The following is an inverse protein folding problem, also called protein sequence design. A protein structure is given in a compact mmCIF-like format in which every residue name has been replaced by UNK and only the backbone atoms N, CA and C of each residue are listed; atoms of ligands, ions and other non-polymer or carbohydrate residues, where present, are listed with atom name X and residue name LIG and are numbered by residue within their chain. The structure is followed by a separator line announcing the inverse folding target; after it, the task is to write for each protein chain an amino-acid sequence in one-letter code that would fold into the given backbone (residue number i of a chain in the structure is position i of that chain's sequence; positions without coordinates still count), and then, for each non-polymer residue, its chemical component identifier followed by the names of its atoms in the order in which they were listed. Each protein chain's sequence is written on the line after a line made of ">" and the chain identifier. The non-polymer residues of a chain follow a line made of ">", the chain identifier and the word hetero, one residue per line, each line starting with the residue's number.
data_IF_106823853264
#
_entry.id   IF_106823853264
#
_cell.length_a   1.000
_cell.length_b   1.000
_cell.length_c   1.000
_cell.angle_alpha   90.00
_cell.angle_beta   90.00
_cell.angle_gamma   90.00
#
_symmetry.space_group_name_H-M   'P 1'
#
loop_
_entity.id
_entity.type
_entity.pdbx_description
1 polymer ?
#
# COMPACT_ATOMS: atom_id res chain seq x y z
N UNK A 1 16.50 37.84 -11.75
CA UNK A 1 16.21 37.48 -10.73
C UNK A 1 16.63 35.49 -11.00
N UNK A 2 17.31 35.17 -9.97
CA UNK A 2 17.55 33.55 -9.65
C UNK A 2 16.33 33.33 -8.77
N UNK A 3 15.82 31.85 -9.49
CA UNK A 3 14.68 30.65 -9.06
C UNK A 3 16.08 30.24 -7.79
N UNK A 4 15.23 30.21 -6.95
CA UNK A 4 15.80 29.13 -5.42
C UNK A 4 15.94 28.08 -5.70
N UNK A 5 16.50 26.78 -6.42
CA UNK A 5 16.34 25.32 -6.25
C UNK A 5 16.18 24.83 -5.03
N UNK A 6 14.77 24.25 -4.67
CA UNK A 6 14.71 23.79 -3.26
C UNK A 6 15.56 22.83 -3.25
N UNK A 7 16.39 22.01 -2.08
CA UNK A 7 17.53 20.86 -2.08
C UNK A 7 16.61 19.53 -1.94
N UNK A 8 16.76 19.12 -2.70
CA UNK A 8 16.33 17.82 -2.61
C UNK A 8 16.89 17.10 -1.24
N UNK A 9 15.74 16.43 -0.63
CA UNK A 9 16.39 15.63 0.47
C UNK A 9 16.88 14.51 0.04
N UNK A 10 18.38 14.74 0.45
CA UNK A 10 19.41 13.56 0.42
C UNK A 10 19.40 12.74 1.45
N UNK A 11 19.22 11.55 1.02
CA UNK A 11 18.25 10.15 2.20
C UNK A 11 19.93 9.97 2.47
N UNK A 12 20.66 9.62 3.55
CA UNK A 12 21.59 8.98 4.35
C UNK A 12 21.70 7.77 3.34
N UNK A 13 23.21 7.84 2.81
CA UNK A 13 24.01 6.54 2.44
C UNK A 13 24.32 5.57 3.98
N UNK A 14 23.32 4.41 3.76
CA UNK A 14 23.36 3.49 4.04
C UNK A 14 22.33 2.40 3.49
N UNK A 15 23.20 0.90 3.29
CA UNK A 15 22.78 0.06 2.31
C UNK A 15 21.26 0.61 1.28
N UNK A 16 21.45 0.49 0.72
CA UNK A 16 19.39 0.59 -0.23
C UNK A 16 18.35 0.25 0.07
N UNK A 17 18.02 0.40 1.33
CA UNK A 17 17.00 0.03 1.88
C UNK A 17 15.98 -0.03 0.16
N UNK A 18 15.17 -1.32 -0.23
CA UNK A 18 14.77 -1.38 -1.54
C UNK A 18 13.35 -1.99 -1.00
N UNK A 19 12.46 -0.95 -1.25
CA UNK A 19 10.97 -1.56 -0.72
C UNK A 19 9.85 -0.99 -2.47
N UNK A 20 9.40 -1.98 -2.40
CA UNK A 20 7.99 -1.55 -3.48
C UNK A 20 6.79 -1.19 -2.78
N UNK A 21 5.51 -1.20 -3.24
CA UNK A 21 4.12 -1.13 -2.74
C UNK A 21 3.51 -1.57 -3.71
N UNK A 22 2.51 -1.88 -3.21
CA UNK A 22 1.25 -2.64 -3.62
C UNK A 22 -0.32 -1.77 -2.98
N UNK A 23 -0.55 -1.02 -3.66
CA UNK A 23 -1.96 0.01 -3.31
C UNK A 23 -3.50 -0.49 -3.76
N UNK A 24 -4.24 -1.46 -3.02
CA UNK A 24 -5.17 -1.94 -3.36
C UNK A 24 -6.42 -0.97 -3.43
N UNK A 25 -6.67 -0.56 -4.58
CA UNK A 25 -7.98 0.48 -4.95
C UNK A 25 -9.08 -0.19 -5.53
N UNK A 26 -8.99 -1.77 -5.86
CA UNK A 26 -10.46 -2.72 -6.32
C UNK A 26 -11.59 -1.92 -4.94
N UNK A 27 -12.66 -2.99 -5.85
CA UNK A 27 -13.92 -3.32 -4.64
C UNK A 27 -15.19 -2.66 -5.50
N UNK A 28 -16.33 -3.06 -4.59
CA UNK A 28 -17.71 -2.65 -5.44
C UNK A 28 -18.34 -1.80 -4.82
N UNK A 29 -17.08 -0.51 -3.45
CA UNK A 29 -18.31 0.40 -3.15
C UNK A 29 -19.41 0.94 -2.64
N UNK A 30 -19.95 -0.62 -2.78
CA UNK A 30 -21.56 -0.92 -2.21
C UNK A 30 -22.53 0.57 -1.95
N UNK A 31 -21.40 0.81 -0.15
CA UNK A 31 -21.75 1.91 0.69
C UNK A 31 -21.91 3.66 -0.05
N UNK A 32 -21.34 3.27 -1.11
CA UNK A 32 -21.01 4.84 -2.12
C UNK A 32 -21.54 4.98 -3.06
N UNK A 33 -22.50 3.97 -3.27
CA UNK A 33 -23.37 3.88 -4.54
C UNK A 33 -22.62 3.76 -5.72
N UNK A 34 -21.61 3.01 -5.65
CA UNK A 34 -20.40 2.32 -6.69
C UNK A 34 -19.73 2.82 -7.29
N UNK A 35 -19.57 4.57 -6.46
CA UNK A 35 -18.65 5.21 -6.96
C UNK A 35 -17.30 5.03 -6.30
N UNK A 36 -16.30 4.48 -7.33
CA UNK A 36 -15.07 3.92 -6.78
C UNK A 36 -14.55 4.97 -5.53
N UNK A 37 -14.26 4.31 -4.61
CA UNK A 37 -13.17 5.15 -3.38
C UNK A 37 -12.05 5.74 -4.14
N UNK A 38 -11.34 5.39 -4.96
CA UNK A 38 -9.88 5.49 -5.63
C UNK A 38 -10.29 6.87 -6.17
N UNK A 39 -11.59 7.54 -6.99
CA UNK A 39 -11.70 8.90 -7.24
C UNK A 39 -12.49 9.69 -6.54
N UNK A 40 -12.78 9.61 -5.27
CA UNK A 40 -12.81 10.46 -3.91
C UNK A 40 -12.27 11.31 -3.80
N UNK A 41 -12.01 12.92 -4.19
CA UNK A 41 -11.40 14.01 -3.64
C UNK A 41 -11.82 14.81 -2.98
N UNK A 42 -10.97 15.44 -2.32
CA UNK A 42 -10.92 17.00 -1.09
C UNK A 42 -11.18 17.85 -2.08
N UNK A 43 -11.24 18.35 -3.93
CA UNK A 43 -11.09 19.30 -4.78
C UNK A 43 -9.56 19.48 -5.23
N UNK A 44 -8.65 18.78 -4.70
CA UNK A 44 -7.05 18.84 -5.08
C UNK A 44 -6.85 17.74 -5.06
N UNK A 45 -7.05 16.27 -4.05
CA UNK A 45 -6.09 15.15 -4.22
C UNK A 45 -7.14 13.95 -4.33
N UNK A 46 -7.01 13.15 -5.08
CA UNK A 46 -8.25 11.84 -4.58
C UNK A 46 -7.62 10.92 -3.82
N UNK A 47 -8.60 9.96 -3.17
CA UNK A 47 -7.72 8.98 -2.27
C UNK A 47 -6.69 8.20 -2.68
N UNK A 48 -6.54 8.03 -4.64
CA UNK A 48 -5.68 7.42 -5.29
C UNK A 48 -4.33 8.29 -4.98
N UNK A 49 -4.60 9.57 -5.39
CA UNK A 49 -3.05 10.39 -5.35
C UNK A 49 -2.48 10.74 -3.72
N UNK A 50 -3.35 10.32 -3.10
CA UNK A 50 -2.92 10.35 -1.44
C UNK A 50 -2.13 8.81 -1.07
N UNK A 51 -2.74 7.67 -1.66
CA UNK A 51 -1.87 6.56 -1.09
C UNK A 51 -0.93 6.30 -2.33
N UNK A 52 -0.61 6.75 -3.46
CA UNK A 52 0.52 6.72 -4.10
C UNK A 52 1.45 8.07 -3.61
N UNK A 53 0.80 9.41 -3.47
CA UNK A 53 2.13 9.89 -2.38
C UNK A 53 2.65 9.26 -1.10
N UNK A 54 1.52 8.99 -0.30
CA UNK A 54 2.07 8.06 0.66
C UNK A 54 3.23 7.17 0.34
N UNK A 55 3.70 6.40 -0.83
CA UNK A 55 4.30 5.67 -1.13
C UNK A 55 5.37 6.18 -2.14
N UNK A 56 5.78 7.19 -2.70
CA UNK A 56 6.18 7.93 -3.58
C UNK A 56 7.81 7.41 -3.09
N UNK A 57 8.38 7.17 -2.55
CA UNK A 57 9.86 6.54 -2.24
C UNK A 57 9.78 4.94 -2.57
N UNK A 58 8.71 4.45 -2.66
CA UNK A 58 8.87 3.14 -3.16
C UNK A 58 8.61 2.69 -5.19
N UNK A 59 9.78 1.59 -5.13
CA UNK A 59 10.01 1.27 -6.70
C UNK A 59 10.05 -0.02 -6.78
N UNK A 60 9.15 -1.04 -7.70
CA UNK A 60 8.21 -0.50 -8.26
C UNK A 60 6.80 -0.42 -7.32
N UNK A 61 5.80 0.54 -8.04
CA UNK A 61 4.46 0.87 -7.56
C UNK A 61 3.88 0.32 -8.35
N UNK A 62 2.71 -0.57 -7.93
CA UNK A 62 1.32 -1.61 -8.27
C UNK A 62 0.40 -0.78 -7.89
N UNK A 63 -0.62 -0.54 -8.71
CA UNK A 63 -1.82 0.20 -8.73
C UNK A 63 -2.93 -1.30 -8.75
N UNK A 64 -3.44 -1.83 -7.90
CA UNK A 64 -4.13 -3.33 -7.82
C UNK A 64 -5.82 -2.66 -8.21
N UNK A 65 -6.70 -2.62 -9.48
CA UNK A 65 -7.61 -1.79 -9.63
C UNK A 65 -8.28 -1.70 -11.11
N UNK A 66 -9.55 -1.39 -11.11
CA UNK A 66 -10.27 -1.20 -12.76
C UNK A 66 -9.11 -0.31 -13.24
N UNK A 67 -9.19 -0.55 -14.95
CA UNK A 67 -8.85 0.18 -15.85
C UNK A 67 -9.10 1.79 -15.93
N UNK A 68 -10.16 2.12 -15.49
CA UNK A 68 -10.38 3.27 -15.84
C UNK A 68 -9.69 4.63 -14.56
N UNK A 69 -8.83 3.58 -13.68
CA UNK A 69 -8.83 4.51 -12.51
C UNK A 69 -7.30 5.36 -13.37
N UNK A 70 -7.17 6.82 -13.74
CA UNK A 70 -6.69 7.26 -14.11
C UNK A 70 -4.86 7.22 -13.59
N UNK A 71 -3.55 7.01 -13.76
CA UNK A 71 -2.57 6.26 -13.10
C UNK A 71 -1.12 7.48 -13.57
N UNK A 72 -0.62 7.80 -12.86
CA UNK A 72 0.98 8.51 -13.19
C UNK A 72 2.14 7.96 -13.89
N UNK A 73 2.59 8.14 -14.72
CA UNK A 73 3.78 7.51 -15.39
C UNK A 73 4.85 6.66 -14.35
N UNK A 74 5.19 5.47 -14.70
CA UNK A 74 5.63 4.96 -13.72
C UNK A 74 5.27 4.19 -12.64
N UNK A 75 3.94 3.74 -12.88
CA UNK A 75 2.92 3.31 -11.68
C UNK A 75 2.27 2.20 -12.56
N UNK A 76 3.08 1.05 -12.11
CA UNK A 76 2.39 -0.17 -12.67
C UNK A 76 0.55 -0.59 -12.27
N UNK A 77 0.11 -0.88 -13.19
CA UNK A 77 -1.27 -1.08 -12.99
C UNK A 77 -1.57 -2.82 -13.40
N UNK A 78 -2.38 -3.99 -12.33
CA UNK A 78 -3.13 -4.79 -12.37
C UNK A 78 -4.06 -5.17 -12.05
N UNK A 79 -4.71 -5.88 -11.82
CA UNK A 79 -6.55 -6.61 -11.64
C UNK A 79 -6.12 -8.31 -11.32
N UNK A 80 -7.05 -8.43 -10.26
CA UNK A 80 -7.13 -9.34 -9.52
C UNK A 80 -7.70 -10.28 -10.92
N UNK A 81 -7.92 -11.57 -11.12
CA UNK A 81 -8.50 -12.16 -12.06
C UNK A 81 -9.15 -13.57 -10.96
N UNK A 82 -10.69 -13.82 -10.77
CA UNK A 82 -11.49 -12.70 -11.53
C UNK A 82 -11.72 -12.11 -10.82
N UNK A 83 -12.39 -10.41 -11.55
CA UNK A 83 -12.40 -9.24 -10.91
C UNK A 83 -13.57 -9.37 -9.42
N UNK A 84 -13.03 -8.51 -8.49
CA UNK A 84 -13.91 -8.57 -7.03
C UNK A 84 -13.57 -9.48 -6.24
N UNK A 85 -12.61 -10.58 -6.80
CA UNK A 85 -12.31 -11.48 -5.75
C UNK A 85 -11.44 -11.50 -4.38
N UNK A 86 -11.79 -10.23 -3.90
CA UNK A 86 -11.45 -9.62 -2.80
C UNK A 86 -10.18 -9.16 -2.81
N UNK A 87 -10.00 -8.56 -1.26
CA UNK A 87 -8.25 -7.77 -1.22
C UNK A 87 -6.85 -8.76 -0.97
N UNK A 88 -7.50 -9.96 -0.68
CA UNK A 88 -6.24 -10.97 -0.48
C UNK A 88 -6.19 -11.63 -2.18
N UNK A 89 -7.05 -11.79 -3.32
CA UNK A 89 -6.65 -11.90 -4.44
C UNK A 89 -5.54 -10.53 -5.06
N UNK A 90 -6.22 -9.15 -4.69
CA UNK A 90 -6.03 -8.47 -5.12
C UNK A 90 -4.36 -8.15 -4.78
N UNK A 91 -3.82 -7.92 -3.69
CA UNK A 91 -2.35 -8.55 -3.16
C UNK A 91 -1.87 -9.33 -3.94
N UNK A 92 -2.32 -10.56 -3.78
CA UNK A 92 -1.62 -11.88 -4.54
C UNK A 92 -1.25 -11.12 -5.87
N UNK A 93 -2.01 -10.30 -6.82
CA UNK A 93 -1.96 -9.85 -8.53
C UNK A 93 -0.82 -8.59 -8.13
N UNK A 94 -1.32 -8.19 -7.14
CA UNK A 94 -0.23 -7.14 -7.11
C UNK A 94 1.60 -7.47 -7.05
N UNK A 95 1.49 -8.19 -5.58
CA UNK A 95 2.43 -9.33 -5.87
C UNK A 95 3.59 -9.68 -7.31
N UNK A 96 2.42 -10.61 -7.98
CA UNK A 96 2.98 -11.25 -9.18
C UNK A 96 3.54 -9.76 -10.04
N UNK A 97 2.63 -8.95 -10.04
CA UNK A 97 2.54 -8.13 -11.17
C UNK A 97 4.35 -7.29 -11.11
N UNK A 98 4.76 -7.43 -9.67
CA UNK A 98 5.99 -6.63 -9.17
C UNK A 98 6.77 -7.47 -9.44
N UNK A 99 7.13 -8.68 -9.18
CA UNK A 99 7.52 -10.10 -9.12
C UNK A 99 7.86 -10.06 -11.21
N UNK A 100 7.16 -10.20 -11.87
CA UNK A 100 6.96 -10.20 -13.35
C UNK A 100 7.51 -8.75 -13.92
N UNK A 101 7.28 -7.11 -13.36
CA UNK A 101 8.44 -6.45 -13.48
C UNK A 101 9.71 -6.50 -13.69
N UNK A 102 10.29 -7.09 -12.06
CA UNK A 102 11.64 -6.84 -12.02
C UNK A 102 12.32 -7.77 -12.86
N UNK A 103 11.49 -9.19 -13.08
CA UNK A 103 12.34 -10.14 -14.44
C UNK A 103 12.42 -9.70 -15.89
N UNK A 104 11.29 -8.77 -16.01
CA UNK A 104 11.42 -7.97 -17.18
C UNK A 104 12.54 -7.06 -17.27
N UNK A 105 12.38 -6.03 -16.33
CA UNK A 105 13.61 -4.95 -16.45
C UNK A 105 15.25 -5.88 -15.75
N UNK A 106 15.05 -7.17 -15.49
CA UNK A 106 16.34 -7.66 -15.03
C UNK A 106 17.14 -7.24 -14.20
N UNK A 107 16.11 -6.53 -12.81
CA UNK A 107 16.72 -5.88 -11.70
C UNK A 107 16.04 -7.39 -10.41
N UNK A 108 16.97 -7.23 -9.47
CA UNK A 108 16.36 -7.67 -8.14
C UNK A 108 14.77 -7.65 -7.42
N UNK A 109 14.10 -8.62 -7.14
CA UNK A 109 13.01 -8.28 -6.30
C UNK A 109 13.63 -7.42 -5.32
N UNK A 110 12.77 -6.30 -4.75
CA UNK A 110 12.53 -5.25 -3.43
C UNK A 110 12.62 -6.46 -2.53
N UNK A 111 13.00 -5.92 -1.38
CA UNK A 111 13.22 -6.73 0.08
C UNK A 111 12.37 -6.47 0.45
N UNK A 112 11.18 -5.23 0.64
CA UNK A 112 10.40 -5.16 1.12
C UNK A 112 9.51 -4.92 0.65
N UNK A 113 7.89 -5.14 0.81
CA UNK A 113 6.81 -4.29 0.05
C UNK A 113 5.59 -4.22 1.03
N UNK A 114 5.62 -2.31 0.94
CA UNK A 114 4.04 -1.99 1.37
C UNK A 114 2.95 -2.58 0.61
N UNK A 115 2.22 -2.79 1.89
CA UNK A 115 0.69 -2.83 1.33
C UNK A 115 -0.64 -2.13 2.35
N UNK A 116 -1.07 -0.87 0.63
CA UNK A 116 -2.13 -0.14 1.40
C UNK A 116 -3.17 -0.11 0.73
N UNK A 117 -4.25 -0.09 1.34
CA UNK A 117 -6.01 0.54 0.91
C UNK A 117 -5.68 1.63 0.56
N UNK A 118 -6.73 1.97 -0.54
CA UNK A 118 -6.96 3.49 -0.96
C UNK A 118 -7.56 4.33 -0.23
N UNK A 119 -8.32 3.56 0.80
CA UNK A 119 -9.40 4.35 1.86
C UNK A 119 -8.67 5.17 2.41
N UNK A 120 -7.50 4.96 3.02
CA UNK A 120 -6.75 5.58 3.90
C UNK A 120 -6.11 6.92 3.95
N UNK A 121 -7.14 8.05 3.64
CA UNK A 121 -6.40 9.30 3.08
C UNK A 121 -5.30 9.96 3.64
N UNK A 122 -5.44 10.05 4.92
CA UNK A 122 -4.13 10.48 5.64
C UNK A 122 -2.89 9.41 5.88
N UNK A 123 -2.46 8.27 5.38
CA UNK A 123 -1.67 7.14 5.78
C UNK A 123 -0.34 7.59 5.70
N UNK A 124 0.18 8.87 5.18
CA UNK A 124 1.82 9.04 5.06
C UNK A 124 2.46 9.01 6.23
N UNK A 125 2.04 9.66 7.40
CA UNK A 125 2.74 9.50 8.52
C UNK A 125 2.88 8.02 9.01
N UNK A 126 1.63 6.67 9.06
CA UNK A 126 1.86 5.46 9.18
C UNK A 126 2.77 4.77 8.44
N UNK A 127 2.73 4.82 7.38
CA UNK A 127 3.86 4.46 6.43
C UNK A 127 5.34 5.06 6.01
N UNK A 128 5.69 6.36 7.02
CA UNK A 128 6.60 6.66 7.29
C UNK A 128 7.75 5.94 8.70
N UNK A 129 6.46 5.22 9.17
CA UNK A 129 6.78 4.65 10.59
C UNK A 129 6.85 3.55 10.38
N UNK A 130 6.04 2.60 9.60
CA UNK A 130 6.09 1.69 8.89
C UNK A 130 8.07 1.05 8.54
N UNK A 131 8.65 2.01 7.35
CA UNK A 131 9.67 2.30 6.75
C UNK A 131 10.57 2.24 7.67
N UNK A 132 10.41 2.81 8.61
CA UNK A 132 11.53 3.52 9.53
C UNK A 132 11.25 2.05 10.80
N UNK A 133 10.56 1.06 10.91
CA UNK A 133 10.19 -0.27 11.38
C UNK A 133 11.18 -1.03 10.43
N UNK A 134 11.10 -1.21 9.29
CA UNK A 134 11.12 -1.95 8.81
C UNK A 134 13.31 -1.93 8.80
N UNK A 135 13.45 -0.41 8.94
CA UNK A 135 15.26 -0.21 8.70
C UNK A 135 15.58 -0.53 9.67
N UNK A 136 14.91 -0.31 10.93
CA UNK A 136 15.61 -0.24 12.19
C UNK A 136 15.73 -2.07 12.14
N UNK A 137 14.36 -2.93 12.33
CA UNK A 137 14.77 -4.47 12.15
C UNK A 137 15.72 -5.07 10.93
N UNK A 138 16.28 -4.31 9.58
CA UNK A 138 17.07 -4.39 9.10
C UNK A 138 18.55 -3.85 9.68
N UNK A 139 18.99 -3.34 10.72
CA UNK A 139 20.36 -3.09 11.20
C UNK A 139 20.65 -3.70 12.54
N UNK A 140 19.56 -4.03 13.20
CA UNK A 140 19.80 -5.11 14.08
C UNK A 140 20.35 -6.06 14.18
N UNK A 141 21.15 -6.59 14.37
CA UNK A 141 22.23 -7.58 13.81
C UNK A 141 21.29 -8.99 14.14
N UNK A 142 21.24 -10.12 13.19
CA UNK A 142 20.82 -11.04 13.27
C UNK A 142 19.46 -10.81 13.09
N UNK A 143 18.96 -10.04 12.32
CA UNK A 143 17.44 -9.98 11.90
C UNK A 143 17.64 -10.92 9.95
N UNK A 144 16.93 -12.26 10.59
CA UNK A 144 16.62 -13.00 9.36
C UNK A 144 15.13 -13.14 8.82
N UNK A 145 14.77 -12.73 7.46
CA UNK A 145 13.65 -13.11 6.93
C UNK A 145 13.13 -14.63 7.32
N UNK A 146 13.99 -15.54 6.89
CA UNK A 146 13.47 -16.86 6.97
C UNK A 146 13.32 -17.56 8.85
N UNK A 147 13.86 -17.04 9.99
CA UNK A 147 13.73 -17.73 10.90
C UNK A 147 12.62 -17.88 11.23
N UNK A 148 11.65 -18.77 11.77
CA UNK A 148 10.12 -19.43 11.82
C UNK A 148 10.10 -18.27 13.14
N UNK A 149 10.71 -18.05 13.98
CA UNK A 149 10.62 -16.95 14.73
C UNK A 149 10.62 -15.61 14.75
N UNK A 150 11.11 -15.35 13.85
CA UNK A 150 11.46 -13.96 13.44
C UNK A 150 9.98 -13.23 12.73
N UNK A 151 9.55 -11.36 13.24
CA UNK A 151 8.57 -11.35 12.64
C UNK A 151 9.31 -10.80 11.03
N UNK A 152 8.34 -11.42 9.92
CA UNK A 152 8.30 -11.13 8.48
C UNK A 152 7.92 -9.92 7.99
N UNK A 153 8.05 -8.73 9.04
CA UNK A 153 7.04 -7.24 8.63
C UNK A 153 6.51 -6.99 10.08
N UNK A 154 5.64 -5.89 9.20
CA UNK A 154 5.10 -5.10 10.63
C UNK A 154 3.73 -4.63 9.67
N UNK A 155 2.99 -4.42 10.36
CA UNK A 155 1.60 -3.77 10.58
C UNK A 155 0.92 -2.80 11.40
N UNK A 156 -0.11 -1.99 11.04
CA UNK A 156 -0.23 -0.91 12.41
C UNK A 156 -1.25 -1.10 12.55
N UNK A 157 -1.44 -0.63 13.82
CA UNK A 157 -2.50 -0.92 14.83
C UNK A 157 -3.03 0.67 15.61
N UNK A 158 -4.15 0.72 15.62
CA UNK A 158 -4.68 2.14 16.04
C UNK A 158 -5.45 1.32 17.11
N UNK A 159 -5.77 1.98 18.35
CA UNK A 159 -7.04 1.61 19.54
C UNK A 159 -6.91 0.14 19.45
N UNK A 160 -6.07 -0.43 19.55
CA UNK A 160 -5.62 -1.59 19.86
C UNK A 160 -6.62 -2.52 18.81
N UNK A 161 -6.50 -2.56 17.41
CA UNK A 161 -7.63 -2.13 15.76
C UNK A 161 -5.99 -3.02 14.78
N UNK A 162 -6.31 -3.87 14.34
CA UNK A 162 -4.98 -4.09 13.22
C UNK A 162 -5.83 -3.87 12.18
N UNK A 163 -4.94 -3.06 11.53
CA UNK A 163 -5.31 -2.38 10.24
C UNK A 163 -4.49 -3.40 9.07
N UNK A 164 -4.93 -4.40 8.49
CA UNK A 164 -4.28 -5.22 7.34
C UNK A 164 -3.90 -4.78 6.15
N UNK A 165 -4.22 -3.72 5.99
CA UNK A 165 -3.99 -2.91 4.52
C UNK A 165 -3.26 -1.63 4.98
N UNK A 166 -2.53 -1.89 6.60
CA UNK A 166 -1.28 -0.73 6.39
C UNK A 166 -0.35 -1.26 7.02
N UNK A 167 0.71 -2.17 6.81
CA UNK A 167 1.86 -2.46 6.52
C UNK A 167 2.81 -2.68 5.59
N UNK A 168 3.84 -3.03 6.23
CA UNK A 168 5.04 -3.19 5.22
C UNK A 168 5.46 -4.80 5.51
N UNK A 169 5.91 -5.47 4.48
CA UNK A 169 6.85 -7.29 4.67
C UNK A 169 7.84 -7.37 3.88
N UNK A 170 8.27 -8.35 4.10
CA UNK A 170 9.39 -9.03 3.45
C UNK A 170 8.67 -9.25 2.17
N UNK A 171 9.44 -9.07 1.12
CA UNK A 171 8.32 -9.52 -0.04
C UNK A 171 8.24 -10.94 -0.52
N UNK A 172 9.21 -11.62 -0.20
CA UNK A 172 9.35 -13.14 -0.94
C UNK A 172 8.11 -13.79 0.33
N UNK A 173 8.47 -13.59 1.76
CA UNK A 173 7.35 -13.89 2.34
C UNK A 173 6.16 -13.55 2.44
N UNK A 174 5.82 -12.29 2.06
CA UNK A 174 4.33 -11.74 1.61
C UNK A 174 3.93 -12.52 0.34
N UNK A 175 4.86 -12.34 -0.33
CA UNK A 175 4.72 -13.45 -1.78
C UNK A 175 4.28 -15.03 -1.32
N UNK A 176 5.03 -15.50 -0.52
CA UNK A 176 4.73 -16.86 -0.72
C UNK A 176 3.54 -17.00 0.60
N UNK A 177 3.10 -16.41 1.24
CA UNK A 177 1.54 -16.71 1.83
C UNK A 177 0.40 -16.37 0.96
N UNK A 178 0.59 -15.56 0.10
CA UNK A 178 -0.29 -15.20 -0.51
C UNK A 178 -0.41 -15.66 -1.87
N UNK A 179 0.83 -17.14 -2.36
CA UNK A 179 0.33 -18.09 -3.45
C UNK A 179 -0.76 -18.21 -3.83
N UNK A 180 -1.42 -18.85 -2.99
CA UNK A 180 -2.67 -19.54 -3.61
C UNK A 180 -3.82 -19.51 -2.73
N UNK A 181 -5.05 -19.56 -2.95
CA UNK A 181 -6.42 -19.70 -1.98
C UNK A 181 -6.79 -18.46 -1.15
N UNK A 182 -6.56 -17.16 -2.38
CA UNK A 182 -6.76 -16.06 -1.86
C UNK A 182 -8.23 -15.38 -2.40
N UNK A 183 -8.77 -16.12 -2.96
CA UNK A 183 -10.31 -15.99 -3.68
C UNK A 183 -11.13 -15.79 -2.79
N UNK A 184 -12.21 -14.22 -1.88
CA UNK A 184 -12.81 -14.24 -1.11
C UNK A 184 -11.98 -14.42 0.52
N UNK A 185 -11.10 -14.67 0.63
CA UNK A 185 -10.34 -14.68 1.65
C UNK A 185 -9.73 -13.95 2.49
N UNK A 186 -9.64 -13.81 3.93
CA UNK A 186 -9.80 -13.17 4.64
C UNK A 186 -8.02 -12.19 4.33
N UNK A 187 -7.53 -11.00 4.30
CA UNK A 187 -5.94 -10.40 4.29
C UNK A 187 -5.30 -10.76 6.00
N UNK A 188 -6.24 -10.62 7.11
CA UNK A 188 -5.93 -10.78 8.12
C UNK A 188 -5.15 -12.33 8.19
N UNK A 189 -6.23 -13.15 7.67
CA UNK A 189 -5.82 -14.70 7.89
C UNK A 189 -4.42 -15.09 7.27
N UNK A 190 -4.37 -14.17 6.33
CA UNK A 190 -2.83 -14.33 5.28
C UNK A 190 -1.71 -13.93 6.17
N UNK A 191 -1.19 -12.62 6.61
CA UNK A 191 -1.00 -11.37 6.94
C UNK A 191 -0.13 -12.15 8.30
N UNK A 192 -1.49 -13.24 9.03
CA UNK A 192 -0.88 -13.98 10.58
C UNK A 192 0.33 -14.79 10.18
N UNK A 193 0.05 -15.45 9.33
CA UNK A 193 1.45 -16.27 9.36
C UNK A 193 2.31 -15.84 8.96
N UNK A 194 2.99 -14.44 8.59
CA UNK A 194 3.97 -13.59 8.84
C UNK A 194 4.29 -13.30 10.38
N UNK A 195 3.78 -14.06 11.35
CA UNK A 195 3.78 -13.02 12.69
C UNK A 195 4.39 -11.72 12.62
N UNK A 196 3.66 -10.26 12.26
CA UNK A 196 4.07 -9.15 11.70
C UNK A 196 3.98 -8.69 12.91
N UNK A 197 4.69 -7.43 13.54
CA UNK A 197 5.08 -6.69 14.81
C UNK A 197 4.35 -5.59 14.37
N UNK A 198 3.55 -5.31 15.87
CA UNK A 198 2.58 -4.07 16.11
C UNK A 198 3.67 -2.83 15.55
N UNK A 199 3.15 -1.85 14.88
CA UNK A 199 3.14 -0.82 14.58
C UNK A 199 2.13 -0.02 15.66
N UNK A 200 2.27 0.87 16.76
CA UNK A 200 1.06 1.56 17.02
C UNK A 200 1.15 2.77 16.59
N UNK A 201 -0.33 3.73 15.98
CA UNK A 201 -0.75 4.34 15.15
C UNK A 201 -1.39 5.42 15.22
N UNK A 202 -1.51 6.14 14.88
CA UNK A 202 -2.81 7.66 15.53
C UNK A 202 -3.64 7.31 14.67
N UNK A 203 -5.31 6.83 15.06
CA UNK A 203 -6.47 6.79 14.37
C UNK A 203 -7.12 8.03 13.67
N UNK A 204 -6.27 8.97 13.64
CA UNK A 204 -6.44 10.00 12.55
C UNK A 204 -5.82 9.50 11.08
N UNK A 205 -4.49 8.68 11.38
CA UNK A 205 -3.43 8.20 10.30
C UNK A 205 -3.97 7.02 9.88
N UNK A 206 -4.24 6.27 10.20
CA UNK A 206 -5.68 5.04 9.65
C UNK A 206 -7.15 5.17 9.53
N UNK A 207 -7.59 6.62 9.59
CA UNK A 207 -8.73 5.90 9.47
C UNK A 207 -9.17 6.21 7.86
N UNK A 208 -10.25 5.51 7.60
CA UNK A 208 -10.30 5.19 6.70
C UNK A 208 -11.75 5.76 5.86
N UNK A 209 -12.27 5.77 4.99
CA UNK A 209 -13.18 6.15 3.99
C UNK A 209 -14.49 4.90 3.32
N UNK A 210 -15.32 4.60 4.22
CA UNK A 210 -16.26 3.28 4.16
C UNK A 210 -17.85 3.65 3.41
N UNK A 211 -18.17 5.10 3.94
CA UNK A 211 -19.39 5.61 3.60
C UNK A 211 -19.27 7.07 3.44
N UNK A 212 -20.32 7.61 3.18
CA UNK A 212 -20.26 9.03 2.67
C UNK A 212 -20.46 10.04 3.83
N UNK A 213 -21.15 9.24 4.73
CA UNK A 213 -20.39 10.18 6.14
C UNK A 213 -19.28 10.58 6.43
N UNK A 214 -18.58 9.57 6.58
CA UNK A 214 -16.77 9.48 6.56
C UNK A 214 -16.36 9.93 5.32
N UNK A 215 -16.47 9.93 4.22
CA UNK A 215 -16.34 10.92 3.51
C UNK A 215 -16.50 12.26 3.55
N UNK A 216 -17.54 12.89 3.51
CA UNK A 216 -18.02 14.07 3.88
C UNK A 216 -17.10 15.09 5.11
N UNK A 217 -17.29 14.06 6.30
CA UNK A 217 -16.23 14.08 7.56
C UNK A 217 -14.70 14.54 7.22
N UNK A 218 -14.74 14.50 6.09
CA UNK A 218 -12.65 14.34 6.00
C UNK A 218 -12.56 15.07 4.52
N UNK A 219 -13.80 15.82 4.14
CA UNK A 219 -13.55 16.61 2.94
C UNK A 219 -13.87 16.01 1.58
N UNK A 220 -13.74 14.59 1.64
CA UNK A 220 -13.98 13.74 0.00
C UNK A 220 -15.50 13.93 -0.39
N UNK A 221 -15.77 14.21 -1.70
CA UNK A 221 -16.88 14.20 -2.42
C UNK A 221 -16.46 13.61 -3.76
N UNK A 222 -17.52 13.18 -4.69
CA UNK A 222 -17.02 12.97 -6.00
C UNK A 222 -16.29 13.97 -6.70
N UNK A 223 -15.34 13.69 -7.20
CA UNK A 223 -14.88 14.26 -8.02
C UNK A 223 -15.71 14.39 -9.20
N UNK A 224 -16.35 16.00 -9.67
CA UNK A 224 -16.67 15.66 -10.95
C UNK A 224 -15.63 15.65 -12.10
N UNK A 225 -15.22 14.61 -12.44
CA UNK A 225 -15.16 14.32 -13.95
C UNK A 225 -15.85 14.52 -14.89
N UNK A 226 -15.69 16.16 -14.98
CA UNK A 226 -16.41 16.79 -15.82
C UNK A 226 -16.42 16.18 -17.35
N UNK A 227 -17.46 14.83 -18.13
CA UNK A 227 -17.38 14.70 -19.31
C UNK A 227 -16.32 16.02 -20.23
N UNK A 228 -15.27 15.75 -20.72
CA UNK A 228 -15.14 16.10 -22.63
C UNK A 228 -14.83 14.94 -22.70
#
# INVERSE_FOLDING_TARGET
>A
MRADKIPGSVLPAGGDFSCAAVVVAGGASRRLNHVPKASLSDGTNTLLDCALEAVAAASPRVVVGPESLPLPSGVLRTREDPPFSGPAAAIHAGLECIAADCERSQVPLPEWCLILGVDTPRVAPAVQQLIAAARNAERAAGFSPTDSESSAGFWGVAEGIYQPLVGIYHFEAIRSVFSTGTTDASVRSFLRRLNPAAVQMSATDTADVDTWEQAQALGYTTSLWSSY
#
